data_IF_697140991548
#
_entry.id   IF_697140991548
#
_cell.length_a   1.000
_cell.length_b   1.000
_cell.length_c   1.000
_cell.angle_alpha   90.00
_cell.angle_beta   90.00
_cell.angle_gamma   90.00
#
_symmetry.space_group_name_H-M   'P 1'
#
loop_
_entity.id
_entity.type
_entity.pdbx_description
1 polymer ?
#
# COMPACT_ATOMS: atom_id res chain seq x y z
N UNK A 1 -14.13 29.00 24.89
CA UNK A 1 -14.43 27.62 25.58
C UNK A 1 -13.99 26.75 24.38
N UNK A 2 -13.29 26.03 25.30
CA UNK A 2 -12.34 24.72 24.56
C UNK A 2 -13.74 23.77 24.26
N UNK A 3 -13.89 23.45 23.41
CA UNK A 3 -14.67 22.31 23.18
C UNK A 3 -13.67 20.71 22.69
N UNK A 4 -13.49 20.18 24.07
CA UNK A 4 -12.95 19.19 23.76
C UNK A 4 -13.92 18.06 22.75
N UNK A 5 -13.65 17.58 21.55
CA UNK A 5 -14.27 16.79 20.57
C UNK A 5 -13.71 15.49 20.86
N UNK A 6 -14.99 14.71 21.21
CA UNK A 6 -14.16 13.56 21.25
C UNK A 6 -15.06 12.94 19.90
N UNK A 7 -14.00 12.23 19.76
CA UNK A 7 -14.27 11.59 17.93
C UNK A 7 -15.19 10.09 18.42
N UNK A 8 -15.77 10.33 19.42
CA UNK A 8 -16.61 9.25 19.81
C UNK A 8 -17.54 9.07 18.66
N UNK A 9 -18.29 10.05 18.67
CA UNK A 9 -19.50 10.60 17.65
C UNK A 9 -19.18 9.83 15.86
N UNK A 10 -17.89 9.43 15.61
CA UNK A 10 -17.86 8.91 14.49
C UNK A 10 -18.03 7.21 14.36
N UNK A 11 -17.52 6.59 15.26
CA UNK A 11 -17.98 5.70 15.52
C UNK A 11 -19.57 5.04 15.90
N UNK A 12 -20.32 5.72 16.84
CA UNK A 12 -21.82 5.66 16.89
C UNK A 12 -22.35 5.86 15.16
N UNK A 13 -22.15 6.88 14.58
CA UNK A 13 -22.17 6.77 13.08
C UNK A 13 -22.06 5.39 11.78
N UNK A 14 -20.72 5.04 12.54
CA UNK A 14 -20.51 3.50 11.78
C UNK A 14 -21.56 2.06 12.49
N UNK A 15 -21.77 2.39 14.08
CA UNK A 15 -22.75 1.37 14.51
C UNK A 15 -24.29 0.83 13.84
N UNK A 16 -24.68 2.05 13.23
CA UNK A 16 -25.93 2.22 12.93
C UNK A 16 -25.80 1.58 11.52
N UNK A 17 -24.98 2.04 10.65
CA UNK A 17 -25.14 1.32 9.51
C UNK A 17 -24.62 0.10 9.38
N UNK A 18 -23.66 -0.75 10.27
CA UNK A 18 -23.13 -1.93 9.75
C UNK A 18 -23.83 -3.28 11.26
N UNK A 19 -24.37 -2.25 12.25
CA UNK A 19 -24.30 -3.58 13.65
C UNK A 19 -23.83 -4.55 14.37
N UNK A 20 -21.99 -3.47 14.02
CA UNK A 20 -20.91 -3.87 14.74
C UNK A 20 -20.41 -2.85 15.45
N UNK A 21 -20.25 -3.31 16.50
CA UNK A 21 -19.40 -3.37 17.52
C UNK A 21 -18.33 -3.98 17.86
N UNK A 22 -17.00 -3.48 17.93
CA UNK A 22 -16.07 -4.28 18.21
C UNK A 22 -16.13 -4.54 20.02
N UNK A 23 -15.51 -5.73 20.40
CA UNK A 23 -15.90 -6.09 21.54
C UNK A 23 -14.62 -5.66 22.64
N UNK A 24 -13.74 -4.71 22.07
CA UNK A 24 -12.68 -3.89 22.79
C UNK A 24 -13.50 -2.54 23.40
N UNK A 25 -14.50 -1.97 22.82
CA UNK A 25 -14.75 -0.94 22.69
C UNK A 25 -15.46 -0.77 24.35
N UNK A 26 -15.87 -2.01 25.15
CA UNK A 26 -16.65 -2.36 26.04
C UNK A 26 -15.26 -2.30 27.45
N UNK A 27 -14.33 -3.10 26.90
CA UNK A 27 -13.41 -3.09 28.44
C UNK A 27 -12.59 -1.58 28.26
N UNK A 28 -12.51 -0.38 27.91
CA UNK A 28 -12.35 0.72 28.10
C UNK A 28 -12.90 1.43 29.02
N UNK A 29 -14.44 0.46 29.26
CA UNK A 29 -15.29 1.55 30.26
C UNK A 29 -15.73 0.89 31.88
N UNK A 30 -14.92 -0.12 31.82
CA UNK A 30 -14.82 -0.66 33.25
C UNK A 30 -13.06 -0.11 34.07
N UNK A 31 -12.32 0.25 33.23
CA UNK A 31 -11.10 0.47 33.73
C UNK A 31 -10.78 1.94 34.63
N UNK A 32 -11.80 1.99 35.64
CA UNK A 32 -11.29 3.03 36.59
C UNK A 32 -10.03 2.83 37.36
N UNK A 33 -8.69 3.04 36.68
CA UNK A 33 -7.84 3.05 37.91
C UNK A 33 -7.13 4.48 37.28
N UNK A 34 -6.86 5.24 38.76
CA UNK A 34 -6.35 6.59 38.99
C UNK A 34 -4.69 6.47 38.13
N UNK A 35 -4.83 6.80 36.98
CA UNK A 35 -3.65 7.50 36.32
C UNK A 35 -3.02 8.92 36.93
N UNK A 36 -1.87 8.59 37.42
CA UNK A 36 -1.05 10.11 37.37
C UNK A 36 -0.47 10.67 35.76
N UNK A 37 -1.56 12.33 36.12
CA UNK A 37 -1.75 12.60 34.51
C UNK A 37 -0.31 13.44 34.55
N UNK A 38 0.28 12.58 33.81
CA UNK A 38 1.11 13.67 32.81
C UNK A 38 0.29 14.00 31.72
N UNK A 39 0.73 15.84 32.14
CA UNK A 39 -0.33 16.79 31.44
C UNK A 39 0.23 16.53 29.59
N UNK A 40 -0.86 15.69 28.91
CA UNK A 40 -0.86 15.63 27.51
C UNK A 40 -0.26 16.94 26.85
N UNK A 41 -0.01 16.85 25.96
CA UNK A 41 0.71 17.38 25.52
C UNK A 41 -0.30 18.20 24.20
N UNK A 42 -1.05 19.26 24.04
CA UNK A 42 -1.66 19.72 23.39
C UNK A 42 -1.36 20.06 22.08
N UNK A 43 -1.46 19.06 20.84
CA UNK A 43 -1.10 19.13 19.24
C UNK A 43 -2.22 20.37 19.06
N UNK A 44 -1.56 21.20 18.44
CA UNK A 44 -2.07 22.01 17.28
C UNK A 44 -2.24 21.14 16.69
N UNK A 45 -3.96 20.91 16.02
CA UNK A 45 -3.96 20.35 14.36
C UNK A 45 -3.66 20.58 13.30
N UNK A 46 -3.92 21.76 13.57
CA UNK A 46 -3.80 22.75 11.83
C UNK A 46 -2.04 22.37 11.56
N UNK A 47 -1.51 22.72 12.39
CA UNK A 47 -0.04 22.27 12.22
C UNK A 47 0.44 21.20 12.41
N UNK A 48 -0.06 20.24 13.05
CA UNK A 48 0.43 18.50 13.00
C UNK A 48 -0.40 18.21 11.22
N UNK A 49 -1.39 18.25 10.83
CA UNK A 49 -1.44 17.74 9.54
C UNK A 49 -1.03 18.72 8.23
N UNK A 50 -0.36 20.25 8.48
CA UNK A 50 0.45 20.88 7.38
C UNK A 50 1.10 19.93 6.52
N UNK A 51 0.90 20.15 5.13
CA UNK A 51 1.81 19.17 4.35
C UNK A 51 3.39 19.46 3.89
N UNK A 52 4.07 18.81 4.16
CA UNK A 52 6.03 19.78 3.96
C UNK A 52 5.85 19.00 2.73
N UNK A 53 6.60 20.25 1.83
CA UNK A 53 6.95 20.18 0.19
C UNK A 53 8.06 19.52 0.14
N UNK A 54 8.73 18.53 -0.64
CA UNK A 54 9.40 18.03 -1.09
C UNK A 54 10.24 18.84 -2.40
N UNK A 55 11.55 17.74 -2.40
CA UNK A 55 12.59 18.71 -3.32
C UNK A 55 12.14 18.91 -5.00
N UNK A 56 11.00 17.85 -4.87
CA UNK A 56 10.04 17.28 -6.15
C UNK A 56 8.93 18.60 -6.43
N UNK A 57 8.70 19.10 -5.64
CA UNK A 57 7.71 19.47 -5.05
C UNK A 57 6.31 18.83 -4.44
N UNK A 58 4.95 19.04 -4.37
CA UNK A 58 3.70 18.15 -3.66
C UNK A 58 3.83 16.90 -5.00
N UNK A 59 3.97 15.58 -4.10
CA UNK A 59 3.41 14.71 -5.25
C UNK A 59 2.29 14.41 -6.03
N UNK A 60 1.20 15.13 -5.45
CA UNK A 60 -0.37 14.95 -6.33
C UNK A 60 -0.43 16.24 -7.43
N UNK A 61 0.40 17.24 -7.22
CA UNK A 61 0.49 18.34 -7.76
C UNK A 61 1.51 17.80 -9.21
N UNK A 62 2.84 16.94 -9.26
CA UNK A 62 3.53 16.97 -10.26
C UNK A 62 3.75 15.01 -10.27
N UNK A 63 2.61 14.14 -10.16
CA UNK A 63 2.86 13.32 -10.02
C UNK A 63 3.25 12.64 -12.32
N UNK A 64 2.89 13.28 -12.81
CA UNK A 64 2.72 13.26 -13.90
C UNK A 64 4.25 13.62 -14.92
N UNK A 65 5.21 13.43 -13.81
CA UNK A 65 6.27 14.19 -14.25
C UNK A 65 7.28 12.81 -14.20
N UNK A 66 6.64 11.61 -13.84
CA UNK A 66 6.67 10.14 -13.96
C UNK A 66 7.28 9.53 -15.41
N UNK A 67 8.30 10.15 -15.90
CA UNK A 67 7.92 9.79 -17.05
C UNK A 67 9.86 9.18 -17.80
N UNK A 68 10.28 8.70 -18.98
CA UNK A 68 11.25 8.20 -19.18
C UNK A 68 12.58 9.64 -19.59
N UNK A 69 12.43 10.72 -19.87
CA UNK A 69 12.57 11.60 -20.50
C UNK A 69 13.05 12.57 -18.64
N UNK A 70 12.58 12.04 -17.61
CA UNK A 70 13.09 12.48 -15.73
C UNK A 70 13.27 11.09 -15.39
N UNK A 71 14.86 11.41 -14.91
CA UNK A 71 15.44 10.35 -14.39
C UNK A 71 16.91 11.05 -13.41
N UNK A 72 15.90 11.98 -12.93
CA UNK A 72 16.22 12.18 -11.23
C UNK A 72 15.10 12.47 -9.86
N UNK A 73 15.13 12.17 -9.12
CA UNK A 73 14.83 12.53 -7.89
C UNK A 73 13.65 14.03 -7.62
N UNK A 74 14.68 14.85 -8.49
CA UNK A 74 14.28 16.42 -8.59
C UNK A 74 13.31 16.81 -9.53
N UNK A 75 13.37 15.88 -10.30
CA UNK A 75 12.84 16.23 -11.62
C UNK A 75 11.61 14.81 -12.16
N UNK A 76 11.95 13.85 -11.27
CA UNK A 76 10.58 12.59 -11.67
C UNK A 76 9.86 12.85 -9.65
N UNK A 77 8.79 12.79 -10.20
CA UNK A 77 8.19 12.58 -8.13
C UNK A 77 8.11 11.27 -7.91
N UNK A 78 8.02 10.45 -8.83
CA UNK A 78 7.93 8.76 -8.38
C UNK A 78 9.54 8.35 -8.09
N UNK A 79 10.38 9.17 -8.40
CA UNK A 79 12.01 8.68 -8.15
C UNK A 79 11.94 9.31 -7.06
N UNK A 80 11.37 10.83 -6.63
CA UNK A 80 11.50 11.51 -5.76
C UNK A 80 10.88 10.68 -4.50
N UNK A 81 10.11 10.66 -4.08
CA UNK A 81 9.15 9.77 -3.59
C UNK A 81 9.70 8.39 -2.69
N UNK A 82 10.81 7.89 -3.24
CA UNK A 82 11.80 6.43 -3.14
C UNK A 82 12.85 6.89 -2.76
N UNK A 83 13.45 8.30 -2.98
CA UNK A 83 14.72 8.85 -2.70
C UNK A 83 15.46 8.26 -1.27
N UNK A 84 14.72 8.02 -0.55
CA UNK A 84 15.17 7.17 1.13
C UNK A 84 16.07 6.09 0.30
N UNK A 85 15.78 5.57 -0.57
CA UNK A 85 16.74 4.55 -0.99
C UNK A 85 18.34 4.72 -1.21
N UNK A 86 18.36 5.96 -1.53
CA UNK A 86 19.84 6.49 -1.47
C UNK A 86 20.76 6.40 -0.57
N UNK A 87 19.95 6.58 0.68
CA UNK A 87 20.84 6.38 1.87
C UNK A 87 21.24 5.12 2.12
N UNK A 88 20.44 3.91 1.99
CA UNK A 88 21.19 2.08 1.90
C UNK A 88 21.77 2.43 0.18
N UNK A 89 21.45 2.89 -0.79
CA UNK A 89 22.25 2.16 -1.90
C UNK A 89 22.37 3.50 -2.71
N UNK A 90 23.41 3.77 -3.61
CA UNK A 90 23.79 4.63 -5.00
C UNK A 90 23.96 3.42 -6.19
N UNK A 91 23.15 4.14 -6.69
CA UNK A 91 23.58 3.58 -8.31
C UNK A 91 24.28 4.23 -8.94
N UNK A 92 25.16 2.45 -9.73
CA UNK A 92 25.77 3.06 -10.54
C UNK A 92 25.51 3.04 -12.17
N UNK A 93 26.68 3.41 -12.73
CA UNK A 93 26.38 3.65 -14.20
C UNK A 93 25.57 1.87 -15.02
N UNK A 94 26.02 1.40 -14.23
CA UNK A 94 25.70 -0.24 -14.76
C UNK A 94 24.75 -0.62 -13.48
N UNK A 95 24.09 -2.15 -13.87
CA UNK A 95 23.31 -2.74 -12.68
C UNK A 95 24.25 -3.51 -11.48
N UNK A 96 25.38 -3.50 -12.07
CA UNK A 96 26.27 -4.42 -11.23
C UNK A 96 27.50 -3.23 -10.76
N UNK A 97 27.28 -2.39 -10.77
CA UNK A 97 28.52 -1.31 -10.83
C UNK A 97 28.03 0.24 -9.04
N UNK A 98 26.52 -0.24 -8.94
CA UNK A 98 26.03 0.31 -7.91
C UNK A 98 26.82 0.26 -6.70
N UNK A 99 26.75 1.30 -5.12
CA UNK A 99 27.57 1.55 -3.95
C UNK A 99 26.16 1.22 -2.90
N UNK A 100 26.82 0.07 -2.17
CA UNK A 100 25.67 -0.40 -0.94
C UNK A 100 26.33 1.17 -0.03
N UNK A 101 25.78 1.59 0.34
CA UNK A 101 25.97 2.77 1.57
C UNK A 101 25.61 2.01 2.99
N UNK A 102 24.64 1.32 3.11
CA UNK A 102 24.36 0.99 4.75
C UNK A 102 24.40 -0.18 3.87
N UNK A 103 25.49 -1.28 4.69
CA UNK A 103 25.50 -2.27 4.80
C UNK A 103 24.68 -3.39 5.49
N UNK A 104 24.33 -2.46 6.75
CA UNK A 104 23.34 -2.99 7.95
C UNK A 104 22.33 -3.34 7.09
N UNK A 105 21.56 -2.49 7.09
CA UNK A 105 20.05 -2.38 6.30
C UNK A 105 20.27 -3.66 5.33
N UNK A 106 21.36 -2.80 4.05
CA UNK A 106 21.14 -3.80 2.82
C UNK A 106 21.27 -5.50 3.12
N UNK A 107 21.81 -5.89 4.23
CA UNK A 107 22.02 -7.45 4.78
C UNK A 107 20.92 -7.83 5.18
N UNK A 108 20.22 -6.94 6.29
CA UNK A 108 18.93 -7.26 6.86
C UNK A 108 17.84 -7.66 6.13
N UNK A 109 17.93 -6.84 4.99
CA UNK A 109 16.87 -7.18 3.59
C UNK A 109 17.17 -8.22 3.27
N UNK A 110 18.38 -8.79 2.77
CA UNK A 110 18.53 -10.02 2.04
C UNK A 110 18.24 -11.38 3.05
N UNK A 111 18.78 -11.10 4.35
CA UNK A 111 18.90 -12.04 5.84
C UNK A 111 17.39 -12.34 5.52
N UNK A 112 16.30 -11.27 5.78
CA UNK A 112 14.42 -11.59 5.88
C UNK A 112 14.22 -12.31 4.36
N UNK A 113 14.65 -11.88 3.06
CA UNK A 113 14.29 -12.75 1.91
C UNK A 113 14.54 -13.85 2.40
N UNK A 114 16.18 -14.28 2.26
CA UNK A 114 16.20 -15.93 2.52
C UNK A 114 15.28 -16.62 3.94
N UNK A 115 14.92 -15.66 4.61
CA UNK A 115 14.54 -16.26 6.16
C UNK A 115 12.87 -16.65 5.48
N UNK A 116 12.32 -15.84 4.59
CA UNK A 116 10.42 -16.03 3.79
C UNK A 116 11.02 -16.94 2.96
N UNK A 117 11.85 -17.23 1.95
CA UNK A 117 12.39 -18.17 1.00
C UNK A 117 12.32 -19.69 1.66
N UNK A 118 13.18 -19.58 2.52
CA UNK A 118 13.71 -21.30 3.27
C UNK A 118 12.72 -21.45 4.18
N UNK A 119 11.66 -20.60 4.30
CA UNK A 119 10.29 -21.61 5.87
C UNK A 119 8.55 -21.32 5.11
N UNK A 120 8.88 -20.77 3.49
CA UNK A 120 7.63 -20.80 2.75
C UNK A 120 7.32 -22.49 2.90
N UNK A 121 5.54 -22.24 2.70
CA UNK A 121 5.01 -23.53 3.15
C UNK A 121 4.80 -23.82 1.28
N UNK A 122 4.15 -24.83 1.10
CA UNK A 122 3.45 -24.95 -0.24
C UNK A 122 2.33 -24.39 -0.35
N UNK A 123 1.45 -24.13 0.30
CA UNK A 123 0.19 -22.69 -0.15
C UNK A 123 0.83 -21.89 -0.24
N UNK A 124 1.80 -21.51 0.63
CA UNK A 124 2.24 -19.76 0.00
C UNK A 124 2.93 -19.69 -1.34
N UNK A 125 3.85 -20.96 -1.52
CA UNK A 125 4.54 -20.73 -3.08
C UNK A 125 3.25 -21.40 -4.17
N UNK A 126 1.60 -21.55 -4.16
CA UNK A 126 1.13 -21.53 -4.43
C UNK A 126 0.10 -20.36 -4.71
N UNK A 127 0.34 -19.89 -3.78
CA UNK A 127 -0.39 -18.37 -3.54
C UNK A 127 0.71 -17.39 -4.32
N UNK A 128 2.17 -17.07 -4.18
CA UNK A 128 2.86 -16.38 -4.68
C UNK A 128 2.83 -16.88 -6.42
N UNK A 129 2.55 -18.06 -6.71
CA UNK A 129 2.73 -17.98 -8.27
C UNK A 129 1.15 -18.08 -8.64
N UNK A 130 0.12 -17.71 -7.96
CA UNK A 130 -0.92 -17.27 -8.80
C UNK A 130 -1.18 -15.63 -8.73
N UNK A 131 -0.26 -14.98 -7.40
CA UNK A 131 -0.59 -13.56 -7.64
C UNK A 131 1.10 -13.07 -8.90
N UNK A 132 1.68 -13.97 -8.94
CA UNK A 132 2.85 -13.46 -10.06
C UNK A 132 2.21 -13.61 -11.45
N UNK A 133 1.55 -14.66 -11.65
CA UNK A 133 0.88 -15.09 -13.08
C UNK A 133 -0.12 -14.67 -13.41
N UNK A 134 -1.46 -14.47 -12.24
CA UNK A 134 -2.50 -13.53 -13.29
C UNK A 134 -2.27 -12.10 -13.06
N UNK A 135 -3.70 -11.39 -13.76
CA UNK A 135 -3.10 -9.79 -13.64
C UNK A 135 -3.76 -9.33 -12.40
N UNK A 136 -2.66 -8.52 -11.62
CA UNK A 136 -3.26 -8.22 -10.33
C UNK A 136 -4.42 -7.67 -9.82
N UNK A 137 -4.73 -6.73 -10.89
CA UNK A 137 -6.32 -6.11 -10.51
C UNK A 137 -7.02 -7.48 -10.87
N UNK A 138 -7.07 -8.40 -11.35
CA UNK A 138 -7.92 -9.36 -10.99
C UNK A 138 -7.85 -10.54 -9.50
N UNK A 139 -6.01 -10.23 -9.35
CA UNK A 139 -5.79 -10.92 -8.30
C UNK A 139 -6.64 -9.70 -6.84
N UNK A 140 -7.13 -8.66 -7.09
CA UNK A 140 -6.96 -7.27 -6.30
C UNK A 140 -9.07 -8.19 -5.48
N UNK A 141 -9.49 -8.75 -6.69
CA UNK A 141 -10.93 -9.26 -6.90
C UNK A 141 -11.52 -9.52 -5.65
N UNK A 142 -10.08 -10.68 -4.89
CA UNK A 142 -10.31 -11.50 -3.92
C UNK A 142 -10.62 -10.25 -2.41
N UNK A 143 -10.14 -9.19 -2.43
CA UNK A 143 -10.42 -8.43 -0.80
C UNK A 143 -11.21 -7.60 -1.06
N UNK A 144 -12.34 -7.86 -1.96
CA UNK A 144 -13.83 -7.55 -2.11
C UNK A 144 -14.47 -8.51 -1.24
N UNK A 145 -13.94 -10.02 -0.89
CA UNK A 145 -14.77 -10.76 0.33
C UNK A 145 -15.73 -11.23 -0.21
N UNK A 146 -16.92 -11.40 0.41
CA UNK A 146 -18.35 -11.26 0.07
C UNK A 146 -18.70 -10.28 -1.07
N UNK A 147 -18.18 -9.76 -1.43
CA UNK A 147 -18.63 -8.76 -2.85
C UNK A 147 -18.06 -9.59 -3.84
N UNK A 148 -16.62 -9.89 -4.02
CA UNK A 148 -15.81 -10.87 -4.94
C UNK A 148 -16.66 -11.00 -6.05
N UNK A 149 -17.75 -12.19 -5.81
CA UNK A 149 -18.32 -13.19 -6.68
C UNK A 149 -19.26 -12.39 -7.74
N UNK A 150 -19.60 -11.49 -7.04
CA UNK A 150 -21.09 -10.93 -7.48
C UNK A 150 -20.10 -9.77 -8.79
N UNK A 151 -19.20 -9.00 -8.16
CA UNK A 151 -18.16 -7.88 -8.66
C UNK A 151 -17.79 -9.03 -10.38
N UNK A 152 -16.92 -9.93 -10.21
CA UNK A 152 -16.16 -10.91 -10.75
C UNK A 152 -18.06 -10.88 -11.95
N UNK A 153 -18.62 -11.54 -11.75
CA UNK A 153 -19.93 -12.13 -12.47
C UNK A 153 -20.21 -10.98 -13.22
N UNK A 154 -20.41 -9.44 -12.52
CA UNK A 154 -20.97 -8.06 -13.14
C UNK A 154 -20.25 -7.62 -14.16
N UNK A 155 -18.83 -7.59 -13.87
CA UNK A 155 -18.11 -6.79 -14.29
C UNK A 155 -17.42 -7.80 -15.45
N UNK A 156 -17.99 -9.39 -15.45
CA UNK A 156 -17.50 -9.95 -16.97
C UNK A 156 -15.52 -10.24 -16.67
N UNK A 157 -15.09 -10.54 -15.13
CA UNK A 157 -13.91 -10.73 -14.73
C UNK A 157 -13.18 -11.71 -14.99
N UNK A 158 -12.31 -11.88 -15.79
CA UNK A 158 -11.17 -12.72 -16.38
C UNK A 158 -9.54 -12.82 -15.86
N UNK A 159 -10.20 -14.30 -15.79
CA UNK A 159 -8.09 -14.81 -16.04
C UNK A 159 -8.07 -16.32 -16.46
N UNK A 160 -7.03 -16.47 -17.50
CA UNK A 160 -7.09 -17.85 -17.82
C UNK A 160 -5.51 -18.66 -16.61
N UNK A 161 -5.49 -18.01 -15.73
CA UNK A 161 -4.71 -18.23 -15.08
C UNK A 161 -5.49 -19.54 -13.60
N UNK A 162 -5.36 -20.71 -13.67
CA UNK A 162 -6.02 -21.37 -12.75
C UNK A 162 -5.81 -21.64 -11.44
N UNK A 163 -6.50 -21.93 -10.45
CA UNK A 163 -5.93 -21.92 -8.89
C UNK A 163 -5.01 -22.96 -8.50
N UNK A 164 -4.64 -23.68 -9.82
CA UNK A 164 -3.44 -24.92 -9.38
C UNK A 164 -2.43 -24.38 -10.58
N UNK A 165 -0.80 -24.85 -9.73
CA UNK A 165 0.15 -24.35 -10.74
C UNK A 165 0.07 -25.96 -11.98
N UNK A 166 0.74 -25.38 -13.05
CA UNK A 166 0.89 -26.41 -14.05
C UNK A 166 1.95 -27.40 -13.60
N UNK A 167 1.86 -28.76 -13.86
CA UNK A 167 2.88 -29.80 -13.84
C UNK A 167 3.95 -29.27 -14.24
N UNK A 168 4.05 -28.49 -15.66
CA UNK A 168 5.42 -28.25 -16.47
C UNK A 168 5.24 -26.92 -16.42
N UNK A 169 4.98 -26.11 -15.34
CA UNK A 169 5.71 -24.86 -14.84
C UNK A 169 6.93 -24.87 -14.32
N UNK A 170 7.64 -25.67 -14.13
CA UNK A 170 9.08 -25.20 -14.16
C UNK A 170 10.06 -25.23 -15.20
N UNK A 171 9.10 -25.16 -16.25
CA UNK A 171 9.86 -25.50 -17.56
C UNK A 171 9.62 -24.73 -18.54
N UNK A 172 7.66 -24.08 -18.34
CA UNK A 172 7.27 -23.44 -19.35
C UNK A 172 6.89 -22.16 -18.97
N UNK A 173 6.89 -20.72 -19.52
CA UNK A 173 5.88 -19.70 -19.08
C UNK A 173 4.99 -19.40 -19.31
N UNK A 174 3.86 -19.64 -17.96
CA UNK A 174 2.62 -19.02 -18.15
C UNK A 174 2.39 -17.72 -17.84
N UNK A 175 1.88 -16.84 -19.02
CA UNK A 175 1.29 -15.55 -18.36
C UNK A 175 -0.75 -15.60 -18.65
N UNK A 176 -0.75 -14.43 -17.74
CA UNK A 176 -2.60 -14.30 -17.73
C UNK A 176 -2.85 -13.28 -20.01
N UNK A 177 -3.37 -14.60 -20.08
CA UNK A 177 -4.01 -14.12 -21.73
C UNK A 177 -5.23 -12.71 -21.48
N UNK A 178 -5.36 -12.61 -20.05
CA UNK A 178 -5.79 -10.94 -19.73
C UNK A 178 -5.23 -10.19 -18.80
N UNK A 179 -3.54 -9.99 -19.18
CA UNK A 179 -2.20 -9.45 -18.90
C UNK A 179 -2.49 -8.03 -18.81
N UNK A 180 -1.70 -7.17 -18.25
CA UNK A 180 -1.57 -5.70 -17.67
C UNK A 180 -1.97 -4.93 -18.81
N UNK A 181 -2.11 -5.26 -20.47
CA UNK A 181 -2.52 -4.43 -21.77
C UNK A 181 -3.78 -5.32 -22.17
N UNK A 182 -4.13 -6.05 -21.83
CA UNK A 182 -5.57 -6.92 -22.12
C UNK A 182 -6.68 -6.46 -21.38
N UNK A 183 -7.91 -6.25 -21.43
CA UNK A 183 -9.20 -6.08 -20.35
C UNK A 183 -9.33 -7.22 -19.41
N UNK A 184 -8.83 -7.16 -18.32
CA UNK A 184 -8.92 -8.17 -17.15
C UNK A 184 -10.94 -8.52 -16.58
N UNK A 185 -11.63 -6.92 -17.09
CA UNK A 185 -12.81 -6.89 -17.12
C UNK A 185 -13.43 -5.97 -18.17
N UNK A 186 -14.94 -6.58 -18.13
CA UNK A 186 -15.76 -5.68 -19.34
C UNK A 186 -16.06 -4.35 -17.92
N UNK A 187 -15.26 -3.04 -18.92
CA UNK A 187 -15.98 -1.75 -18.20
C UNK A 187 -16.87 -1.50 -18.87
N UNK A 188 -17.92 -1.97 -19.70
CA UNK A 188 -19.30 -1.78 -19.98
C UNK A 188 -20.15 -2.90 -19.26
N UNK A 189 -19.98 -3.79 -18.57
CA UNK A 189 -20.55 -4.46 -17.51
C UNK A 189 -21.44 -3.93 -16.21
N UNK A 190 -21.91 -4.10 -15.58
CA UNK A 190 -23.04 -4.12 -15.07
C UNK A 190 -22.52 -3.28 -13.18
N UNK A 191 -20.83 -3.70 -13.12
CA UNK A 191 -20.19 -2.65 -11.98
C UNK A 191 -18.93 -2.63 -12.61
N UNK A 192 -18.95 -2.19 -13.92
CA UNK A 192 -17.40 -1.98 -15.14
C UNK A 192 -16.91 -0.72 -14.39
N UNK A 193 -17.71 0.26 -14.11
CA UNK A 193 -17.00 1.88 -13.86
C UNK A 193 -15.98 1.51 -12.42
N UNK A 194 -15.81 0.37 -12.02
CA UNK A 194 -14.85 0.03 -10.64
C UNK A 194 -14.30 -0.40 -11.61
N UNK A 195 -13.53 -1.68 -12.55
CA UNK A 195 -12.49 -1.25 -13.69
C UNK A 195 -12.52 -0.15 -14.22
N UNK A 196 -12.79 0.72 -14.48
CA UNK A 196 -12.28 2.04 -15.43
C UNK A 196 -11.99 2.82 -14.02
N UNK A 197 -12.50 2.48 -12.94
CA UNK A 197 -11.74 3.76 -11.89
C UNK A 197 -10.21 2.84 -12.01
N UNK A 198 -9.98 1.29 -11.65
CA UNK A 198 -8.63 0.76 -11.92
C UNK A 198 -7.97 1.07 -12.43
N UNK A 199 -8.23 0.88 -14.05
CA UNK A 199 -7.27 1.14 -15.39
C UNK A 199 -7.15 2.74 -15.17
N UNK A 200 -7.71 3.92 -14.61
CA UNK A 200 -7.73 5.11 -14.79
C UNK A 200 -6.43 5.17 -14.21
N UNK A 201 -6.49 4.73 -12.56
CA UNK A 201 -5.34 5.05 -11.92
C UNK A 201 -4.23 3.97 -11.66
N UNK A 202 -4.16 3.17 -12.58
CA UNK A 202 -3.14 2.28 -13.23
C UNK A 202 -2.68 2.90 -14.25
N UNK A 203 -2.94 3.87 -14.97
CA UNK A 203 -2.14 4.77 -16.37
C UNK A 203 -1.70 5.15 -16.18
N UNK A 204 -1.06 5.69 -17.00
CA UNK A 204 -0.17 6.50 -17.46
C UNK A 204 1.05 6.83 -15.93
N UNK A 205 1.25 7.76 -15.50
CA UNK A 205 2.29 7.82 -13.84
C UNK A 205 2.33 6.69 -13.15
N UNK A 206 1.74 5.84 -13.69
CA UNK A 206 1.59 4.72 -12.66
C UNK A 206 3.00 3.30 -12.88
N UNK A 207 3.66 3.93 -14.13
CA UNK A 207 4.79 2.91 -14.18
C UNK A 207 5.77 2.37 -13.08
N UNK A 208 6.65 2.42 -12.76
CA UNK A 208 7.83 1.70 -11.97
C UNK A 208 9.07 1.62 -12.86
N UNK A 209 8.79 1.78 -14.42
CA UNK A 209 9.82 1.93 -15.23
C UNK A 209 10.63 2.52 -14.93
N UNK A 210 10.73 4.08 -14.96
CA UNK A 210 11.60 5.31 -14.58
C UNK A 210 12.37 4.91 -13.33
N UNK A 211 11.69 4.52 -12.15
CA UNK A 211 12.41 4.38 -11.06
C UNK A 211 13.29 3.07 -11.01
N UNK A 212 12.91 2.40 -11.72
CA UNK A 212 13.66 1.10 -12.23
C UNK A 212 15.09 1.44 -12.85
N UNK A 213 14.66 1.86 -13.99
CA UNK A 213 15.73 2.49 -14.53
C UNK A 213 17.00 3.40 -13.72
N UNK A 214 16.71 4.14 -12.98
CA UNK A 214 17.62 5.31 -12.20
C UNK A 214 18.01 4.32 -10.85
N UNK A 215 17.39 3.62 -9.83
CA UNK A 215 17.83 2.64 -9.29
C UNK A 215 18.84 2.02 -9.35
N UNK A 216 18.10 1.09 -10.48
CA UNK A 216 19.30 -0.55 -10.83
C UNK A 216 19.81 -0.63 -9.64
N UNK A 217 18.78 -1.15 -8.81
CA UNK A 217 19.06 -2.02 -7.83
C UNK A 217 18.43 -3.42 -8.17
N UNK A 218 19.38 -4.45 -7.61
CA UNK A 218 19.31 -5.62 -8.09
C UNK A 218 18.26 -6.46 -7.93
N UNK A 219 17.49 -7.46 -8.51
CA UNK A 219 16.65 -8.83 -7.49
C UNK A 219 17.36 -9.47 -6.42
N UNK A 220 16.95 -10.09 -5.48
CA UNK A 220 17.60 -10.35 -4.29
C UNK A 220 18.50 -11.50 -5.01
N UNK A 221 18.20 -12.83 -5.45
CA UNK A 221 18.33 -13.49 -6.42
C UNK A 221 19.85 -13.29 -7.51
N UNK A 222 19.94 -12.06 -7.50
CA UNK A 222 21.14 -11.87 -8.41
C UNK A 222 22.47 -11.21 -7.48
N UNK A 223 21.75 -10.13 -6.40
CA UNK A 223 22.77 -9.82 -5.48
C UNK A 223 23.78 -11.52 -4.32
N UNK A 224 22.37 -12.92 -4.55
CA UNK A 224 23.11 -13.95 -3.93
C UNK A 224 23.87 -14.91 -4.51
N UNK A 225 24.39 -14.22 -5.80
CA UNK A 225 25.15 -14.73 -7.05
C UNK A 225 26.22 -13.91 -7.33
N UNK A 226 26.48 -12.38 -6.72
CA UNK A 226 27.60 -11.78 -6.43
C UNK A 226 28.50 -11.87 -5.55
N UNK A 227 29.73 -12.83 -5.83
CA UNK A 227 30.73 -12.90 -5.17
C UNK A 227 30.70 -13.79 -4.12
N UNK A 228 29.76 -14.63 -3.63
CA UNK A 228 29.02 -15.50 -2.37
C UNK A 228 28.88 -14.85 -1.01
N UNK A 229 29.38 -13.22 -1.19
CA UNK A 229 28.87 -12.37 0.52
C UNK A 229 27.76 -11.99 0.52
N UNK A 230 26.56 -12.36 -0.33
CA UNK A 230 25.02 -12.72 0.40
C UNK A 230 24.44 -13.57 0.13
N UNK A 231 23.06 -13.70 1.16
CA UNK A 231 22.67 -15.22 1.19
C UNK A 231 21.93 -15.48 0.58
N UNK A 232 21.63 -16.89 0.17
CA UNK A 232 21.30 -17.87 -1.10
C UNK A 232 20.05 -17.32 -1.51
N UNK A 233 19.57 -16.72 -2.29
CA UNK A 233 18.18 -16.72 -2.51
C UNK A 233 17.37 -17.60 -3.29
N UNK A 234 16.58 -18.29 -3.10
CA UNK A 234 15.54 -19.50 -4.58
C UNK A 234 14.12 -19.04 -4.66
N UNK A 235 14.15 -18.74 -6.17
CA UNK A 235 13.04 -18.24 -6.96
C UNK A 235 12.45 -19.72 -6.43
N UNK A 236 11.17 -19.98 -6.49
CA UNK A 236 10.48 -21.21 -6.72
C UNK A 236 10.74 -21.86 -8.07
N UNK A 237 10.35 -22.94 -7.83
CA UNK A 237 10.74 -23.95 -9.39
C UNK A 237 9.86 -23.32 -10.50
N UNK A 238 8.54 -23.13 -9.98
CA UNK A 238 7.45 -23.01 -11.12
C UNK A 238 7.52 -21.50 -11.36
N UNK A 239 8.39 -20.68 -11.14
CA UNK A 239 8.68 -19.30 -11.90
C UNK A 239 9.78 -19.13 -11.93
N UNK A 240 10.76 -20.30 -11.75
CA UNK A 240 11.80 -20.04 -12.46
C UNK A 240 11.88 -19.63 -14.59
N UNK A 241 11.27 -20.08 -14.93
CA UNK A 241 10.66 -19.91 -16.59
C UNK A 241 10.85 -18.05 -16.49
N UNK A 242 10.56 -17.42 -15.48
CA UNK A 242 9.83 -15.66 -15.52
C UNK A 242 11.42 -15.23 -14.83
N UNK A 243 12.74 -15.64 -14.91
CA UNK A 243 13.93 -15.10 -14.35
C UNK A 243 14.89 -14.72 -15.81
N UNK A 244 14.90 -13.74 -16.32
CA UNK A 244 15.50 -13.05 -17.11
C UNK A 244 17.15 -12.89 -17.01
N UNK A 245 17.72 -13.32 -17.99
CA UNK A 245 18.90 -13.81 -18.43
C UNK A 245 19.44 -11.95 -18.25
N UNK A 246 18.91 -11.09 -19.44
CA UNK A 246 19.65 -9.77 -18.80
C UNK A 246 18.99 -9.06 -17.97
N UNK A 247 19.64 -8.44 -16.97
CA UNK A 247 19.22 -7.57 -15.45
C UNK A 247 19.30 -6.52 -15.84
N UNK A 248 19.72 -5.73 -16.96
CA UNK A 248 19.49 -4.19 -17.47
C UNK A 248 18.06 -3.82 -17.36
N UNK A 249 17.54 -4.75 -17.45
CA UNK A 249 15.87 -4.35 -17.65
C UNK A 249 14.93 -5.45 -16.72
N UNK A 250 16.05 -6.04 -15.68
CA UNK A 250 15.18 -6.36 -14.63
C UNK A 250 15.37 -5.92 -13.03
N UNK A 251 14.98 -4.68 -12.78
CA UNK A 251 15.29 -4.02 -11.75
C UNK A 251 14.53 -4.54 -10.04
N UNK A 252 15.08 -4.66 -9.33
CA UNK A 252 14.37 -4.66 -7.95
C UNK A 252 13.42 -3.77 -7.71
N UNK A 253 14.10 -2.77 -7.52
CA UNK A 253 13.43 -1.73 -6.39
C UNK A 253 12.80 -0.57 -7.50
N UNK A 254 11.77 0.04 -7.17
CA UNK A 254 10.33 -0.40 -6.48
C UNK A 254 9.82 -1.94 -7.45
N UNK A 255 9.15 -2.48 -7.04
CA UNK A 255 8.14 -3.66 -7.18
C UNK A 255 6.68 -3.86 -8.07
N UNK A 256 6.70 -3.93 -9.08
CA UNK A 256 6.14 -3.37 -10.02
C UNK A 256 4.73 -4.32 -9.64
N UNK A 257 4.48 -5.40 -9.45
CA UNK A 257 3.39 -6.57 -9.01
C UNK A 257 2.78 -5.46 -8.04
N UNK A 258 3.48 -5.06 -6.93
CA UNK A 258 3.19 -4.52 -5.44
C UNK A 258 2.60 -3.51 -5.79
N UNK A 259 3.01 -2.08 -6.79
CA UNK A 259 2.94 -1.01 -7.19
C UNK A 259 1.09 -1.18 -7.81
N UNK A 260 1.16 -2.28 -9.22
CA UNK A 260 -0.14 -2.69 -9.53
C UNK A 260 -1.29 -3.22 -8.71
N UNK A 261 -0.66 -3.93 -7.67
CA UNK A 261 -1.82 -4.24 -6.59
C UNK A 261 -2.30 -3.35 -5.60
N UNK A 262 -1.01 -2.46 -5.62
CA UNK A 262 -1.71 -1.29 -4.65
C UNK A 262 -3.12 -0.56 -4.86
N UNK A 263 -2.06 0.04 -6.52
CA UNK A 263 -3.32 1.12 -7.03
C UNK A 263 -4.58 0.57 -6.99
N UNK A 264 -5.03 -1.46 -7.61
CA UNK A 264 -6.18 -1.69 -8.02
C UNK A 264 -7.19 -1.72 -6.73
N UNK A 265 -6.24 -2.33 -5.48
CA UNK A 265 -6.51 -2.66 -3.81
C UNK A 265 -7.33 -0.91 -3.76
N UNK A 266 -6.40 -0.42 -3.70
CA UNK A 266 -7.06 1.27 -3.53
C UNK A 266 -8.25 1.92 -4.02
N UNK A 267 -8.85 1.51 -5.41
CA UNK A 267 -9.45 1.96 -6.58
C UNK A 267 -10.77 1.04 -6.28
N UNK A 268 -10.33 -0.16 -6.02
CA UNK A 268 -11.80 -0.73 -4.84
C UNK A 268 -12.03 -0.50 -4.30
N UNK A 269 -11.01 -0.24 -2.97
CA UNK A 269 -11.80 0.33 -1.61
C UNK A 269 -12.30 1.87 -1.92
N UNK A 270 -12.04 2.50 -2.90
CA UNK A 270 -12.31 3.69 -3.04
C UNK A 270 -13.76 3.54 -3.55
N UNK A 271 -13.96 2.15 -3.81
CA UNK A 271 -15.61 2.20 -4.85
C UNK A 271 -16.54 1.56 -3.74
N UNK A 272 -15.58 0.21 -2.95
CA UNK A 272 -16.43 -0.12 -2.01
C UNK A 272 -15.94 -0.18 -0.83
N UNK A 273 -15.82 0.81 0.04
CA UNK A 273 -15.35 1.74 1.23
C UNK A 273 -15.61 0.30 2.76
N UNK A 274 -16.92 -0.16 2.49
CA UNK A 274 -17.17 -1.01 3.52
C UNK A 274 -15.67 -2.40 3.64
N UNK A 275 -15.00 -2.77 2.27
CA UNK A 275 -13.94 -3.67 2.25
C UNK A 275 -12.31 -3.17 2.66
N UNK A 276 -12.85 -1.22 2.73
CA UNK A 276 -11.33 -1.02 3.01
C UNK A 276 -10.24 -1.53 3.64
N UNK A 277 -10.71 -2.41 4.30
CA UNK A 277 -9.34 -2.74 4.84
C UNK A 277 -8.90 -4.43 4.94
N UNK A 278 -9.78 -5.05 4.53
CA UNK A 278 -9.49 -6.28 3.45
C UNK A 278 -8.49 -5.94 2.54
N UNK A 279 -9.06 -4.96 1.74
CA UNK A 279 -8.33 -4.45 0.21
C UNK A 279 -7.35 -4.47 0.50
N UNK A 280 -6.82 -3.38 1.53
CA UNK A 280 -5.28 -3.12 1.89
C UNK A 280 -4.49 -4.51 2.47
N UNK A 281 -5.16 -5.08 3.04
CA UNK A 281 -4.15 -6.51 3.67
C UNK A 281 -4.14 -7.83 2.40
N UNK A 282 -5.05 -7.74 1.11
CA UNK A 282 -5.19 -8.37 0.48
C UNK A 282 -3.39 -7.99 -1.01
N UNK A 283 -3.82 -6.48 -0.82
CA UNK A 283 -3.06 -6.02 -1.66
C UNK A 283 -1.44 -6.23 -0.78
N UNK A 284 -1.29 -6.36 0.47
CA UNK A 284 -0.43 -6.55 0.89
C UNK A 284 0.48 -7.76 1.50
N UNK A 285 -0.67 -8.82 0.97
CA UNK A 285 -0.32 -10.47 0.96
C UNK A 285 0.50 -10.49 -0.57
N UNK A 286 -0.16 -9.47 -2.00
CA UNK A 286 0.28 -9.89 -2.99
C UNK A 286 1.95 -9.19 -2.76
N UNK A 287 1.94 -8.06 -2.49
CA UNK A 287 3.35 -7.82 -1.93
C UNK A 287 4.31 -8.37 -1.70
N UNK A 288 4.28 -9.11 -0.43
CA UNK A 288 4.45 -10.59 0.23
C UNK A 288 4.74 -11.41 -0.36
N UNK A 289 3.73 -12.08 -1.43
CA UNK A 289 3.96 -12.72 -2.42
C UNK A 289 5.48 -12.81 -3.27
N UNK A 290 5.68 -11.82 -3.32
CA UNK A 290 6.99 -10.85 -4.42
C UNK A 290 7.87 -11.71 -4.01
N UNK A 291 8.44 -11.38 -2.17
CA UNK A 291 9.30 -12.36 -1.32
C UNK A 291 9.43 -13.49 -1.49
N UNK A 292 7.96 -14.23 -1.20
CA UNK A 292 7.95 -15.80 -1.24
C UNK A 292 8.15 -16.33 -2.37
N UNK A 293 7.94 -15.79 -3.47
CA UNK A 293 8.59 -16.38 -4.51
C UNK A 293 10.08 -16.38 -5.01
N UNK A 294 10.68 -15.29 -4.06
CA UNK A 294 12.22 -14.97 -4.16
C UNK A 294 12.56 -13.91 -5.23
N UNK A 295 11.30 -13.28 -5.97
CA UNK A 295 11.45 -11.88 -7.09
C UNK A 295 11.98 -11.01 -6.49
N UNK A 296 11.53 -10.66 -5.22
CA UNK A 296 11.71 -9.00 -5.06
C UNK A 296 12.24 -9.01 -3.26
N UNK A 297 12.93 -8.02 -3.25
CA UNK A 297 12.86 -7.75 -1.47
C UNK A 297 12.16 -6.90 -0.94
N UNK A 298 12.66 -7.04 0.98
CA UNK A 298 11.22 -6.37 1.12
C UNK A 298 11.43 -4.49 0.74
N UNK A 299 12.49 -4.28 0.55
CA UNK A 299 12.43 -2.96 0.14
C UNK A 299 11.91 -2.93 -0.96
N UNK A 300 11.95 -3.84 -1.77
CA UNK A 300 11.36 -3.30 -3.50
C UNK A 300 9.77 -3.61 -3.03
N UNK A 301 9.31 -4.03 -2.00
CA UNK A 301 7.83 -4.21 -2.04
C UNK A 301 7.49 -2.88 -0.91
N UNK A 302 8.41 -2.52 -0.20
CA UNK A 302 8.02 -1.10 0.61
C UNK A 302 7.85 0.06 -0.09
N UNK A 303 8.93 -0.17 -1.28
CA UNK A 303 8.53 1.05 -2.23
C UNK A 303 7.73 0.72 -3.24
N UNK A 304 7.70 -0.16 -3.45
CA UNK A 304 6.25 -0.19 -4.20
C UNK A 304 4.72 0.14 -3.74
N UNK A 305 4.28 -0.15 -2.72
CA UNK A 305 3.80 0.48 -1.76
C UNK A 305 3.32 1.84 -1.61
N UNK A 306 4.50 2.27 -1.13
CA UNK A 306 5.02 3.80 -1.43
C UNK A 306 4.29 4.65 -2.37
N UNK A 307 5.06 4.17 -3.55
CA UNK A 307 4.38 4.89 -5.03
C UNK A 307 3.40 4.93 -5.31
N UNK A 308 2.60 4.03 -4.80
CA UNK A 308 1.35 3.78 -5.62
C UNK A 308 0.25 4.04 -4.76
N UNK A 309 0.30 4.73 -3.41
CA UNK A 309 -0.64 5.14 -2.66
C UNK A 309 -0.09 6.79 -2.57
N UNK A 310 1.04 7.09 -3.21
CA UNK A 310 1.06 8.47 -3.55
C UNK A 310 0.45 8.44 -4.90
N UNK A 311 0.59 8.13 -6.09
CA UNK A 311 0.06 7.73 -7.49
C UNK A 311 -1.43 8.02 -7.21
N UNK A 312 -1.93 6.81 -6.24
CA UNK A 312 -3.77 6.43 -5.98
C UNK A 312 -4.73 8.24 -5.91
N UNK A 313 -3.52 8.60 -4.92
CA UNK A 313 -4.07 9.63 -4.36
C UNK A 313 -3.70 10.92 -5.08
N UNK A 314 -3.09 11.08 -5.99
CA UNK A 314 -2.75 12.35 -7.02
C UNK A 314 -4.03 11.98 -8.30
N UNK A 315 -4.17 10.60 -9.01
CA UNK A 315 -5.33 10.21 -9.63
C UNK A 315 -6.85 10.54 -9.10
N UNK A 316 -6.84 10.26 -7.74
CA UNK A 316 -8.06 10.33 -6.83
C UNK A 316 -8.30 11.37 -7.29
N UNK A 317 -7.57 12.50 -6.79
CA UNK A 317 -7.48 14.24 -6.45
C UNK A 317 -7.56 14.83 -8.03
N UNK A 318 -7.36 14.27 -9.13
CA UNK A 318 -7.19 14.82 -9.98
C UNK A 318 -8.60 15.26 -10.56
N UNK A 319 -9.24 16.29 -11.26
CA UNK A 319 -10.42 16.82 -11.37
C UNK A 319 -11.15 16.12 -12.51
N UNK A 320 -10.03 15.74 -13.58
CA UNK A 320 -10.49 14.86 -14.84
C UNK A 320 -10.98 13.56 -14.47
N UNK A 321 -10.64 13.28 -13.56
CA UNK A 321 -10.81 11.90 -12.87
C UNK A 321 -12.22 11.67 -12.03
N UNK A 322 -12.99 12.94 -11.71
CA UNK A 322 -14.16 13.27 -11.20
C UNK A 322 -15.45 12.13 -11.28
N UNK A 323 -15.60 12.25 -12.53
CA UNK A 323 -16.91 11.88 -13.42
C UNK A 323 -16.80 9.82 -13.13
N UNK A 324 -15.46 9.83 -13.37
CA UNK A 324 -14.84 8.13 -13.32
C UNK A 324 -15.02 7.66 -11.59
N UNK A 325 -14.89 8.35 -10.79
CA UNK A 325 -14.95 8.31 -9.25
C UNK A 325 -16.48 7.58 -8.52
N UNK A 326 -16.93 8.81 -9.51
CA UNK A 326 -18.39 9.06 -8.59
C UNK A 326 -19.33 7.66 -9.53
N UNK A 327 -19.00 7.55 -10.75
CA UNK A 327 -19.52 6.26 -11.22
C UNK A 327 -19.20 4.93 -10.59
N UNK A 328 -17.98 4.83 -10.22
CA UNK A 328 -17.66 3.74 -9.45
C UNK A 328 -18.19 3.66 -8.00
N UNK A 329 -17.84 4.85 -7.31
CA UNK A 329 -18.52 4.63 -6.02
C UNK A 329 -19.84 4.08 -6.43
N UNK A 330 -20.98 4.63 -7.66
CA UNK A 330 -22.22 4.62 -7.48
C UNK A 330 -22.47 2.67 -7.36
N UNK A 331 -21.57 2.47 -8.93
CA UNK A 331 -21.30 0.87 -8.83
C UNK A 331 -20.97 -0.13 -7.43
N UNK A 332 -20.33 0.52 -6.79
CA UNK A 332 -19.96 -0.34 -5.59
C UNK A 332 -21.02 -0.45 -4.73
N UNK A 333 -21.97 1.04 -4.55
CA UNK A 333 -23.29 1.08 -3.78
C UNK A 333 -24.19 0.37 -4.54
N UNK A 334 -24.63 -0.27 -5.78
CA UNK A 334 -24.81 -0.70 -6.03
C UNK A 334 -24.62 -2.86 -6.14
N UNK A 335 -23.41 -2.69 -5.88
CA UNK A 335 -23.14 -3.94 -5.51
C UNK A 335 -23.19 -4.30 -4.09
N UNK A 336 -22.74 -3.31 -3.15
CA UNK A 336 -23.06 -3.58 -1.76
C UNK A 336 -24.99 -3.96 -1.58
N UNK A 337 -25.72 -3.05 -1.96
CA UNK A 337 -27.36 -3.40 -2.11
C UNK A 337 -27.71 -4.46 -2.67
N UNK A 338 -26.92 -5.53 -3.58
CA UNK A 338 -27.30 -6.28 -4.88
C UNK A 338 -26.80 -7.88 -3.63
N UNK A 339 -25.84 -7.56 -2.71
CA UNK A 339 -25.45 -8.73 -2.10
C UNK A 339 -25.74 -8.32 -0.57
N UNK A 340 -25.96 -7.21 -0.13
CA UNK A 340 -26.56 -7.06 1.55
C UNK A 340 -25.39 -6.83 2.37
N UNK A 341 -25.09 -7.19 3.67
CA UNK A 341 -23.94 -7.54 4.37
C UNK A 341 -23.33 -8.54 4.38
N UNK A 342 -21.94 -8.43 3.92
CA UNK A 342 -20.94 -8.87 3.69
C UNK A 342 -19.48 -8.57 4.85
N UNK A 343 -19.35 -10.00 5.83
CA UNK A 343 -18.52 -9.44 6.65
C UNK A 343 -17.37 -10.53 6.47
N UNK A 344 -15.71 -10.31 6.25
CA UNK A 344 -15.27 -11.77 6.27
C UNK A 344 -14.08 -10.93 7.25
N UNK A 345 -14.36 -10.02 8.41
CA UNK A 345 -13.61 -10.10 9.40
C UNK A 345 -13.66 -11.11 10.89
N UNK A 346 -12.68 -12.30 10.29
CA UNK A 346 -12.04 -13.28 11.07
C UNK A 346 -11.74 -12.41 12.32
N UNK A 347 -10.56 -12.04 12.64
CA UNK A 347 -9.99 -10.97 13.94
C UNK A 347 -9.08 -9.80 12.72
N UNK A 348 -9.74 -8.67 13.43
CA UNK A 348 -8.80 -7.62 13.48
C UNK A 348 -7.48 -7.43 13.73
N UNK A 349 -7.42 -7.67 14.93
CA UNK A 349 -5.86 -7.66 15.57
C UNK A 349 -4.81 -8.74 14.83
N UNK A 350 -5.15 -10.00 14.59
CA UNK A 350 -4.42 -10.51 13.81
C UNK A 350 -4.30 -10.13 12.29
N UNK A 351 -4.86 -9.46 11.94
CA UNK A 351 -5.16 -9.08 10.07
C UNK A 351 -3.93 -7.96 10.21
N UNK A 352 -3.88 -6.36 11.45
CA UNK A 352 -3.96 -5.36 11.94
C UNK A 352 -2.01 -5.71 12.08
N UNK A 353 -2.04 -7.14 12.69
CA UNK A 353 -0.11 -7.09 13.26
C UNK A 353 0.21 -7.89 11.84
N UNK A 354 -0.37 -8.71 11.34
CA UNK A 354 0.06 -9.03 9.45
C UNK A 354 0.17 -7.82 8.62
N UNK A 355 -0.62 -6.52 8.56
CA UNK A 355 -0.27 -5.42 7.64
C UNK A 355 0.79 -4.61 8.34
N UNK A 356 0.82 -4.42 9.70
CA UNK A 356 2.37 -3.57 10.30
C UNK A 356 3.39 -4.04 9.51
N UNK A 357 3.22 -5.50 10.36
CA UNK A 357 4.53 -6.44 9.61
C UNK A 357 4.90 -6.12 8.62
N UNK A 358 4.07 -6.55 7.32
CA UNK A 358 4.38 -6.52 5.74
C UNK A 358 4.39 -5.03 5.42
N UNK A 359 4.20 -4.14 6.30
CA UNK A 359 4.42 -2.65 5.88
C UNK A 359 5.83 -2.42 6.48
N UNK A 360 6.75 -3.25 7.17
CA UNK A 360 7.93 -2.55 7.34
C UNK A 360 8.88 -3.83 7.61
N UNK A 361 8.66 -5.10 7.35
CA UNK A 361 9.01 -6.09 7.57
C UNK A 361 10.00 -6.34 8.85
N UNK A 362 9.98 -5.78 9.70
CA UNK A 362 10.77 -5.21 11.01
C UNK A 362 12.30 -4.32 10.71
N UNK A 363 12.40 -4.05 9.23
CA UNK A 363 13.67 -3.12 9.05
C UNK A 363 14.09 -2.16 9.54
N UNK A 364 14.21 -1.94 10.89
CA UNK A 364 14.57 -0.67 11.89
C UNK A 364 16.09 -0.16 11.14
N UNK A 365 16.28 0.55 11.16
CA UNK A 365 17.53 1.24 11.19
C UNK A 365 18.02 1.52 12.45
N UNK A 366 19.50 0.98 12.48
CA UNK A 366 20.37 1.08 13.90
C UNK A 366 20.41 2.52 13.95
N UNK A 367 19.74 3.07 15.12
CA UNK A 367 20.16 4.23 15.73
C UNK A 367 18.99 5.23 15.59
N UNK A 368 17.98 5.00 14.45
CA UNK A 368 17.12 5.75 14.27
C UNK A 368 16.39 6.48 15.19
N UNK A 369 16.26 8.22 14.36
CA UNK A 369 15.20 8.75 15.15
C UNK A 369 14.32 8.22 15.07
N UNK A 370 13.02 7.56 16.10
CA UNK A 370 11.71 6.84 16.41
C UNK A 370 10.54 8.24 16.76
N UNK A 371 11.52 9.21 16.73
CA UNK A 371 10.34 10.09 17.70
C UNK A 371 9.56 11.48 16.81
N UNK A 372 10.45 10.93 15.47
CA UNK A 372 10.21 12.53 14.12
C UNK A 372 8.51 12.02 14.38
N UNK A 373 7.59 13.65 14.37
CA UNK A 373 5.84 13.70 14.10
C UNK A 373 5.87 13.33 12.87
N UNK A 374 4.56 13.11 12.24
CA UNK A 374 4.07 12.33 11.14
C UNK A 374 3.96 13.31 10.88
N UNK A 375 4.38 13.27 9.03
CA UNK A 375 3.72 14.30 8.12
C UNK A 375 2.79 13.39 7.05
N UNK A 376 1.43 14.08 7.39
CA UNK A 376 0.55 14.07 6.34
C UNK A 376 0.90 14.48 4.74
N UNK A 377 0.82 13.52 3.96
CA UNK A 377 0.99 14.17 2.56
C UNK A 377 -0.24 15.15 1.81
N UNK A 378 0.27 15.91 0.82
CA UNK A 378 -0.78 16.91 0.54
C UNK A 378 -1.70 15.91 -0.71
N UNK A 379 -2.75 16.27 0.26
CA UNK A 379 -4.08 15.49 -1.03
C UNK A 379 -4.27 13.61 -0.42
N UNK A 380 -3.70 13.42 0.54
CA UNK A 380 -3.87 12.20 0.92
C UNK A 380 -5.27 11.58 1.50
N UNK A 381 -5.77 12.49 1.93
CA UNK A 381 -7.09 12.86 2.58
C UNK A 381 -8.09 12.14 1.33
N UNK A 382 -7.83 12.52 0.51
CA UNK A 382 -9.03 12.05 -0.95
C UNK A 382 -8.79 10.18 -0.76
N UNK A 383 -7.74 9.69 0.27
CA UNK A 383 -7.97 8.00 0.14
C UNK A 383 -8.93 8.08 1.18
N UNK A 384 -9.43 8.41 1.77
CA UNK A 384 -10.48 8.13 3.35
C UNK A 384 -11.93 8.85 2.92
N UNK A 385 -11.82 9.09 1.31
CA UNK A 385 -13.19 10.05 1.40
C UNK A 385 -14.51 9.70 1.08
N UNK A 386 -14.59 8.34 0.00
CA UNK A 386 -15.51 7.36 0.51
C UNK A 386 -15.82 6.61 1.75
N UNK A 387 -14.49 6.19 2.38
CA UNK A 387 -14.54 5.55 3.94
C UNK A 387 -15.47 6.36 5.05
N UNK A 388 -15.24 7.82 4.43
CA UNK A 388 -15.63 8.42 5.95
C UNK A 388 -15.98 9.80 5.41
N UNK A 389 -16.92 9.49 4.29
CA UNK A 389 -17.46 10.95 4.11
C UNK A 389 -18.65 11.92 4.50
N UNK A 390 -18.45 11.63 6.12
CA UNK A 390 -19.03 12.69 6.80
C UNK A 390 -17.70 13.73 7.68
N UNK A 391 -16.67 12.98 7.55
CA UNK A 391 -15.69 13.74 7.97
C UNK A 391 -15.15 14.96 6.92
N UNK A 392 -14.66 16.21 7.32
CA UNK A 392 -14.07 17.36 6.22
C UNK A 392 -12.65 16.33 5.77
N UNK A 393 -12.01 16.95 5.13
CA UNK A 393 -10.85 17.11 4.92
C UNK A 393 -9.45 17.04 5.86
N UNK A 394 -9.51 17.94 6.50
CA UNK A 394 -8.80 17.84 7.54
C UNK A 394 -9.41 17.07 8.81
N UNK A 395 -10.44 16.59 8.78
CA UNK A 395 -10.43 15.73 9.74
C UNK A 395 -9.90 14.01 9.34
N UNK A 396 -10.34 14.17 7.92
CA UNK A 396 -9.41 12.92 7.45
C UNK A 396 -8.32 12.84 7.53
N UNK A 397 -7.59 14.28 7.31
CA UNK A 397 -5.77 14.29 7.40
C UNK A 397 -5.67 14.13 8.72
N UNK A 398 -6.32 14.18 9.64
CA UNK A 398 -6.09 13.75 11.00
C UNK A 398 -5.85 12.23 11.49
N UNK A 399 -7.09 11.79 10.63
CA UNK A 399 -7.03 9.83 10.84
C UNK A 399 -5.83 9.42 10.17
N UNK A 400 -5.46 9.78 9.24
CA UNK A 400 -4.03 9.80 8.44
C UNK A 400 -2.75 9.83 9.39
N UNK A 401 -2.86 11.06 10.19
CA UNK A 401 -2.08 11.09 11.16
C UNK A 401 -1.90 10.47 12.62
N UNK A 402 -2.85 10.28 13.07
CA UNK A 402 -3.01 9.67 14.22
C UNK A 402 -2.90 8.41 14.32
N UNK A 403 -3.03 7.74 12.36
CA UNK A 403 -2.62 5.69 12.53
C UNK A 403 -1.63 5.58 11.66
N UNK A 404 -0.39 6.80 11.61
CA UNK A 404 0.62 6.47 10.56
C UNK A 404 1.90 5.85 11.96
N UNK A 405 2.08 5.26 11.07
CA UNK A 405 3.54 4.16 11.65
C UNK A 405 4.92 4.97 12.40
N UNK A 406 4.90 4.70 13.22
CA UNK A 406 6.27 5.52 13.81
C UNK A 406 7.65 5.57 13.23
N UNK A 407 8.21 6.87 12.83
CA UNK A 407 9.90 7.01 12.29
C UNK A 407 10.56 5.88 12.95
N UNK A 408 11.64 5.90 11.84
CA UNK A 408 12.69 4.80 12.21
C UNK A 408 13.02 3.53 11.28
N UNK A 409 12.19 3.20 9.95
CA UNK A 409 12.33 2.28 9.49
C UNK A 409 12.82 2.65 8.13
N UNK A 410 13.27 1.55 7.68
CA UNK A 410 14.35 1.64 6.25
C UNK A 410 12.96 2.02 5.35
N UNK A 411 13.80 3.75 4.34
CA UNK A 411 12.82 3.94 3.50
C UNK A 411 11.50 4.30 3.84
N UNK A 412 11.14 4.66 4.51
CA UNK A 412 9.61 4.94 4.84
C UNK A 412 9.55 6.05 5.17
N UNK A 413 10.79 6.94 6.18
CA UNK A 413 10.91 8.50 6.27
C UNK A 413 11.16 8.93 5.40
N UNK A 414 10.07 8.92 3.90
CA UNK A 414 10.34 10.36 2.99
C UNK A 414 9.59 11.60 3.18
N UNK A 415 10.29 12.16 2.37
CA UNK A 415 9.69 13.90 3.20
C UNK A 415 8.29 14.03 3.08
N UNK A 416 7.43 13.92 2.52
CA UNK A 416 5.95 13.89 2.57
C UNK A 416 5.18 13.15 3.48
N UNK A 417 5.84 12.07 4.19
CA UNK A 417 5.17 11.27 4.74
C UNK A 417 4.50 9.74 3.83
N UNK A 418 4.51 9.82 2.77
CA UNK A 418 3.74 8.49 2.02
C UNK A 418 4.03 7.10 2.23
N UNK A 419 5.24 7.03 3.24
CA UNK A 419 6.01 5.29 3.66
C UNK A 419 4.88 4.90 4.68
N UNK A 420 4.96 6.45 5.67
CA UNK A 420 4.49 5.76 6.91
C UNK A 420 2.90 5.88 6.87
N UNK A 421 2.11 6.33 6.31
CA UNK A 421 0.58 6.06 5.95
C UNK A 421 0.70 4.63 6.50
N UNK A 422 -0.79 4.36 7.01
CA UNK A 422 -1.28 3.14 7.51
C UNK A 422 -2.94 2.73 6.67
N UNK A 423 -3.02 2.77 5.96
CA UNK A 423 -4.01 2.91 5.19
C UNK A 423 -5.55 1.84 5.67
N UNK A 424 -4.95 0.68 6.30
CA UNK A 424 -5.87 -0.32 6.90
C UNK A 424 -5.90 0.37 8.68
N UNK A 425 -5.52 0.50 9.46
CA UNK A 425 -5.85 1.38 10.68
C UNK A 425 -6.61 2.46 10.24
N UNK A 426 -6.05 3.48 8.97
CA UNK A 426 -6.82 4.81 8.57
C UNK A 426 -8.35 4.45 8.55
N UNK A 427 -8.39 2.97 7.66
CA UNK A 427 -9.87 2.70 6.99
C UNK A 427 -10.93 2.44 8.62
N UNK A 428 -10.05 1.98 9.70
CA UNK A 428 -10.87 1.40 10.63
C UNK A 428 -10.65 2.82 11.91
N UNK A 429 -10.35 3.58 11.42
CA UNK A 429 -10.06 4.84 12.55
C UNK A 429 -9.63 4.78 13.91
N UNK A 430 -8.99 3.99 14.04
CA UNK A 430 -8.60 3.21 15.76
C UNK A 430 -7.49 4.08 15.69
N UNK A 431 -6.64 4.39 15.21
CA UNK A 431 -5.80 5.66 15.50
C UNK A 431 -6.41 7.09 16.14
N UNK A 432 -7.39 7.56 16.30
CA UNK A 432 -8.17 9.06 16.25
C UNK A 432 -8.55 8.61 17.35
N UNK A 433 -8.50 7.68 18.43
CA UNK A 433 -8.91 7.54 19.68
C UNK A 433 -8.09 7.03 20.39
N UNK A 434 -6.70 7.58 20.24
CA UNK A 434 -5.70 7.64 21.18
C UNK A 434 -6.11 8.28 22.49
N UNK A 435 -5.97 7.71 23.19
CA UNK A 435 -6.41 8.30 24.63
C UNK A 435 -5.64 9.37 24.89
N UNK A 436 -4.07 9.93 24.52
CA UNK A 436 -3.62 10.72 24.97
C UNK A 436 -3.68 12.02 24.31
N UNK A 437 -4.17 12.21 23.60
CA UNK A 437 -4.32 13.47 22.26
C UNK A 437 -5.37 14.09 22.69
N UNK A 438 -5.34 15.14 23.38
CA UNK A 438 -6.17 16.57 23.29
C UNK A 438 -6.19 17.59 22.18
N UNK A 439 -7.25 17.29 21.31
CA UNK A 439 -7.28 17.82 20.11
C UNK A 439 -7.88 19.94 20.32
N UNK A 440 -6.81 20.61 20.24
CA UNK A 440 -7.27 21.97 20.37
C UNK A 440 -8.09 22.14 18.83
N UNK A 441 -9.29 22.24 18.02
CA UNK A 441 -9.52 22.36 17.16
C UNK A 441 -10.22 23.87 16.70
N UNK A 442 -9.94 24.81 18.22
CA UNK A 442 -10.21 25.89 18.14
C UNK A 442 -8.87 27.05 18.09
N UNK A 443 -7.41 26.63 18.32
CA UNK A 443 -6.74 27.24 18.68
C UNK A 443 -6.38 28.42 17.79
N UNK A 444 -7.01 29.30 16.59
CA UNK A 444 -7.27 30.36 15.97
C UNK A 444 -7.94 31.14 16.92
N UNK A 445 -8.85 30.83 18.39
CA UNK A 445 -9.81 31.60 18.41
C UNK A 445 -8.96 32.10 20.02
N UNK A 446 -7.94 31.91 20.30
CA UNK A 446 -7.17 32.35 21.68
C UNK A 446 -7.29 34.13 21.59
#
# INVERSE_FOLDING_TARGET
RSAAFVLSAALAGQTLATGFVPQNVQAAQEGTQESTTETGKLIDMKAAIEPVKASYGYYVDVYQTNTSANLTPESNASIGVLSKMLDIFTPGDDWNTGTVLDQTTHQANLDKVKEITANRTEEEKTRAYLDDRRNQNYSMTEGLGGYAQTFIDGAEGQTSITDTIPEDATTVKYDDAYGDNAPWANTDGTYGNIAKLVNTIRGGAASTSSAKKYYKYMRPFRWSRLNGEYPQTTIISSLKPQEKADPSNDGGYPSGHTNGANLAAIAMAYAVPQQYSQMMLRSSELGNSRIVAGMHSCLDVIGGRMMSTAIAAANLNAEDNAAVKAKAVADGQKLVETVGAASDYESYQKDKETYLYRMTYNLKLDNADTTKEMVVPKGAEVLLETRFPYLSADERRYVLYTTGISSGYSVLDDAEGWGRLNLFEASNGYGAFATDVTVDMDAEKG
#
